data_IF_750020227359
#
_entry.id   IF_750020227359
#
_cell.length_a   1.000
_cell.length_b   1.000
_cell.length_c   1.000
_cell.angle_alpha   90.00
_cell.angle_beta   90.00
_cell.angle_gamma   90.00
#
_symmetry.space_group_name_H-M   'P 1'
#
loop_
_entity.id
_entity.type
_entity.pdbx_description
1 polymer ?
#
# COMPACT_ATOMS: atom_id res chain seq x y z
N UNK A 1 35.68 -1.55 9.97
CA UNK A 1 34.65 -1.01 8.97
C UNK A 1 33.84 0.40 9.15
N UNK A 2 34.07 0.67 7.84
CA UNK A 2 33.80 2.19 8.46
C UNK A 2 33.50 2.29 6.62
N UNK A 3 31.84 1.93 6.59
CA UNK A 3 30.79 2.19 5.09
C UNK A 3 30.24 3.65 5.69
N UNK A 4 31.02 4.61 5.23
CA UNK A 4 30.43 5.77 4.95
C UNK A 4 28.77 5.88 4.21
N UNK A 5 28.13 6.12 4.78
CA UNK A 5 26.26 6.52 4.72
C UNK A 5 26.12 7.38 3.47
N UNK A 6 25.63 7.14 2.17
CA UNK A 6 25.39 7.60 0.50
C UNK A 6 24.81 9.63 1.59
N UNK A 7 25.42 10.52 0.47
CA UNK A 7 25.03 11.51 1.12
C UNK A 7 23.72 11.80 0.82
N UNK A 8 23.26 12.80 1.23
CA UNK A 8 22.62 12.98 1.82
C UNK A 8 21.22 13.61 0.18
N UNK A 9 22.11 14.40 -0.27
CA UNK A 9 21.56 14.70 -1.44
C UNK A 9 20.03 13.98 -2.64
N UNK A 10 20.92 12.36 -2.43
CA UNK A 10 20.40 11.57 -3.44
C UNK A 10 19.12 10.99 -2.89
N UNK A 11 18.83 11.01 -1.77
CA UNK A 11 16.96 10.71 -0.36
C UNK A 11 16.55 12.09 -1.07
N UNK A 12 16.53 13.48 -1.46
CA UNK A 12 15.91 14.30 -0.99
C UNK A 12 15.50 14.74 -2.36
N UNK A 13 15.24 13.86 -3.57
CA UNK A 13 14.35 14.12 -4.66
C UNK A 13 13.13 13.00 -4.45
N UNK A 14 13.35 12.00 -3.77
CA UNK A 14 12.42 11.04 -3.28
C UNK A 14 11.33 11.51 -2.56
N UNK A 15 11.83 12.30 -1.45
CA UNK A 15 10.88 12.75 -0.19
C UNK A 15 10.29 13.98 -0.63
N UNK A 16 10.27 14.64 -1.82
CA UNK A 16 9.40 15.56 -1.92
C UNK A 16 7.54 15.34 -2.79
N UNK A 17 7.67 14.08 -3.23
CA UNK A 17 6.54 13.41 -3.39
C UNK A 17 5.63 12.88 -2.51
N UNK A 18 6.06 11.99 -1.71
CA UNK A 18 5.99 11.41 -0.27
C UNK A 18 4.86 12.92 0.17
N UNK A 19 5.73 13.75 0.55
CA UNK A 19 5.41 14.95 1.55
C UNK A 19 4.08 15.69 1.19
N UNK A 20 4.07 15.80 -0.35
CA UNK A 20 2.57 16.47 -0.80
C UNK A 20 1.22 15.27 -0.61
N UNK A 21 1.58 14.18 -0.11
CA UNK A 21 0.05 13.56 -0.11
C UNK A 21 0.19 13.81 1.86
N UNK A 22 1.22 13.53 2.41
CA UNK A 22 1.36 13.88 3.74
C UNK A 22 0.31 15.20 4.43
N UNK A 23 1.08 16.33 3.33
CA UNK A 23 0.66 17.84 3.23
C UNK A 23 -0.79 18.20 3.87
N UNK A 24 -1.69 17.14 2.35
CA UNK A 24 -3.20 17.64 2.61
C UNK A 24 -4.08 17.16 3.64
N UNK A 25 -3.80 15.85 4.16
CA UNK A 25 -3.52 15.06 5.45
C UNK A 25 -3.60 15.86 6.65
N UNK A 26 -2.56 16.17 6.86
CA UNK A 26 -2.07 16.78 7.82
C UNK A 26 -2.78 18.28 8.16
N UNK A 27 -3.38 18.71 6.80
CA UNK A 27 -3.58 20.32 6.84
C UNK A 27 -5.65 20.05 7.55
N UNK A 28 -6.08 18.91 7.19
CA UNK A 28 -7.54 18.76 8.00
C UNK A 28 -7.54 18.67 9.25
N UNK A 29 -6.32 17.78 9.59
CA UNK A 29 -5.98 17.43 11.11
C UNK A 29 -5.58 19.02 12.10
N UNK A 30 -5.07 19.66 11.47
CA UNK A 30 -4.42 21.01 11.85
C UNK A 30 -5.71 21.82 12.13
N UNK A 31 -6.55 22.09 10.38
CA UNK A 31 -7.50 22.69 10.89
C UNK A 31 -8.26 22.59 11.99
N UNK A 32 -8.72 21.50 12.36
CA UNK A 32 -9.06 21.19 13.73
C UNK A 32 -8.53 21.05 14.64
N UNK A 33 -7.60 21.17 14.91
CA UNK A 33 -6.25 21.81 15.83
C UNK A 33 -6.34 23.24 16.24
N UNK A 34 -6.58 24.29 14.88
CA UNK A 34 -6.69 25.40 15.28
C UNK A 34 -7.76 25.90 15.38
N UNK A 35 -8.80 25.27 15.06
CA UNK A 35 -10.24 25.82 15.54
C UNK A 35 -10.23 24.95 17.27
N UNK A 36 -9.51 23.86 17.23
CA UNK A 36 -9.60 23.69 18.90
C UNK A 36 -8.56 24.82 19.42
N UNK A 37 -7.46 25.26 19.12
CA UNK A 37 -6.24 25.90 19.25
C UNK A 37 -6.85 27.39 20.47
N UNK A 38 -7.87 28.06 19.42
CA UNK A 38 -8.81 29.35 19.61
C UNK A 38 -9.37 29.21 21.46
N UNK A 39 -9.67 28.25 21.46
CA UNK A 39 -10.34 27.93 22.76
C UNK A 39 -9.35 27.58 24.02
N UNK A 40 -8.18 26.81 23.80
CA UNK A 40 -7.07 26.42 24.77
C UNK A 40 -5.21 27.57 23.82
N UNK A 41 -6.00 29.13 24.66
CA UNK A 41 -5.02 30.51 24.89
C UNK A 41 -3.79 29.91 26.04
N UNK A 42 -4.19 28.67 26.50
CA UNK A 42 -2.99 28.51 27.38
C UNK A 42 -1.61 27.66 26.71
N UNK A 43 -0.35 28.62 26.76
CA UNK A 43 1.24 27.34 26.01
C UNK A 43 1.13 26.50 27.12
N UNK A 44 0.46 25.55 27.02
CA UNK A 44 0.66 24.62 27.76
C UNK A 44 1.52 23.66 26.15
N UNK A 45 2.90 23.60 26.53
CA UNK A 45 3.51 22.62 25.29
C UNK A 45 3.44 21.37 25.85
N UNK A 46 2.90 20.74 24.84
CA UNK A 46 2.59 19.21 24.71
C UNK A 46 3.68 18.48 24.47
N UNK A 47 3.58 17.44 25.37
CA UNK A 47 5.50 16.60 25.12
C UNK A 47 4.82 15.70 23.74
N UNK A 48 5.46 15.43 22.93
CA UNK A 48 5.31 14.35 21.92
C UNK A 48 6.17 13.54 22.07
N UNK A 49 5.73 12.35 21.73
CA UNK A 49 6.49 10.83 21.69
C UNK A 49 6.10 10.51 20.23
N UNK A 50 6.85 9.83 19.78
CA UNK A 50 7.23 9.83 18.34
C UNK A 50 7.91 8.30 18.48
N UNK A 51 7.43 7.41 18.36
CA UNK A 51 8.07 5.74 18.50
C UNK A 51 7.74 5.29 17.09
N UNK A 52 8.75 5.52 15.81
CA UNK A 52 8.91 4.43 14.75
C UNK A 52 9.26 3.46 14.73
N UNK A 53 8.43 2.33 14.55
CA UNK A 53 8.78 0.53 14.40
C UNK A 53 8.81 -0.06 12.65
N UNK A 54 10.31 -0.29 12.57
CA UNK A 54 10.24 -0.54 11.46
C UNK A 54 11.11 -1.64 11.73
N UNK A 55 10.16 -2.62 11.26
CA UNK A 55 10.34 -4.14 11.38
C UNK A 55 11.64 -5.31 10.49
N UNK A 56 12.18 -4.44 9.36
CA UNK A 56 12.79 -4.98 8.38
C UNK A 56 13.96 -3.76 7.46
N UNK A 57 14.94 -4.63 7.14
CA UNK A 57 15.19 -3.83 6.10
C UNK A 57 15.38 -4.18 4.58
N UNK A 58 14.11 -4.21 4.21
CA UNK A 58 13.41 -4.28 3.26
C UNK A 58 13.49 -3.43 2.24
N UNK A 59 14.44 -3.22 0.91
CA UNK A 59 15.04 -2.66 0.37
C UNK A 59 13.52 -1.26 -0.34
N UNK A 60 12.31 -1.68 -0.29
CA UNK A 60 11.63 -1.29 -0.36
C UNK A 60 10.13 -0.44 0.49
N UNK A 61 10.82 -1.08 1.80
CA UNK A 61 9.95 -0.60 3.13
C UNK A 61 10.48 -0.36 4.24
N UNK A 62 11.64 -1.36 4.57
CA UNK A 62 12.35 -1.59 6.05
C UNK A 62 13.07 0.03 6.02
N UNK A 63 14.16 -0.03 7.19
CA UNK A 63 14.87 0.68 7.34
C UNK A 63 15.66 1.58 6.76
N UNK A 64 16.07 1.24 5.79
CA UNK A 64 16.93 1.73 4.90
C UNK A 64 16.48 2.80 3.82
N UNK A 65 14.69 2.15 3.77
CA UNK A 65 13.95 3.23 2.50
C UNK A 65 13.58 3.93 3.16
N UNK A 66 12.84 3.55 4.74
CA UNK A 66 11.99 4.70 5.85
C UNK A 66 12.03 5.20 5.88
N UNK A 67 13.61 5.00 7.06
CA UNK A 67 14.32 5.85 8.17
C UNK A 67 14.66 7.12 7.68
N UNK A 68 15.44 7.37 6.11
CA UNK A 68 15.68 8.67 6.06
C UNK A 68 14.01 9.68 5.26
N UNK A 69 13.09 8.96 5.12
CA UNK A 69 11.81 9.71 4.79
C UNK A 69 10.96 10.45 6.02
N UNK A 70 11.07 9.78 7.28
CA UNK A 70 10.77 10.08 8.88
C UNK A 70 11.75 11.21 8.96
N UNK A 71 12.87 11.09 8.96
CA UNK A 71 13.77 12.18 8.96
C UNK A 71 13.53 13.74 8.57
N UNK A 72 13.69 13.33 7.21
CA UNK A 72 12.93 14.38 6.87
C UNK A 72 11.86 15.23 6.86
N UNK A 73 11.18 14.20 7.02
CA UNK A 73 9.33 15.03 7.65
C UNK A 73 9.38 15.20 8.90
N UNK A 74 10.23 14.91 9.80
CA UNK A 74 10.64 15.53 11.21
C UNK A 74 11.44 16.93 11.23
N UNK A 75 12.33 17.27 10.44
CA UNK A 75 12.86 18.13 9.96
C UNK A 75 11.59 19.25 9.84
N UNK A 76 10.86 18.90 8.69
CA UNK A 76 9.99 19.70 8.17
C UNK A 76 8.75 19.98 9.10
N UNK A 77 8.05 18.91 10.04
CA UNK A 77 7.31 19.43 10.63
C UNK A 77 8.01 19.84 11.89
N UNK A 78 8.77 20.19 12.21
CA UNK A 78 9.54 21.17 13.50
C UNK A 78 9.41 22.31 12.84
N UNK A 79 10.03 22.98 11.73
CA UNK A 79 9.75 24.18 10.81
C UNK A 79 8.35 24.60 10.57
N UNK A 80 7.66 23.84 10.48
CA UNK A 80 6.31 24.17 9.68
C UNK A 80 4.96 24.06 11.11
N UNK A 81 5.79 23.45 12.25
CA UNK A 81 4.93 23.56 13.51
C UNK A 81 6.21 23.79 14.84
N UNK A 82 6.68 24.41 14.87
CA UNK A 82 7.78 24.56 16.07
C UNK A 82 7.14 24.46 17.47
N UNK A 83 6.02 24.96 17.68
CA UNK A 83 5.38 25.27 18.87
C UNK A 83 4.63 23.69 19.43
N UNK A 84 4.36 23.20 18.52
CA UNK A 84 4.05 21.87 18.70
C UNK A 84 4.66 20.49 18.71
N UNK A 85 5.98 21.10 18.31
CA UNK A 85 7.06 19.89 18.37
C UNK A 85 8.20 20.48 18.93
N UNK A 86 8.05 21.36 20.00
CA UNK A 86 9.12 22.25 20.71
C UNK A 86 9.88 21.21 21.75
N UNK A 87 8.70 19.95 22.18
CA UNK A 87 9.25 19.02 23.15
C UNK A 87 9.17 17.81 23.21
N UNK A 88 9.79 17.07 21.93
CA UNK A 88 9.60 15.79 20.93
C UNK A 88 10.72 14.84 21.48
N UNK A 89 9.91 13.58 21.84
CA UNK A 89 11.34 12.88 22.20
C UNK A 89 10.99 11.69 20.60
N UNK A 90 11.81 11.04 20.10
CA UNK A 90 11.95 10.39 19.24
C UNK A 90 12.53 9.22 19.65
N UNK A 91 11.57 7.52 19.09
CA UNK A 91 12.58 6.57 19.10
C UNK A 91 12.39 5.54 18.21
N UNK A 92 13.35 5.51 17.56
CA UNK A 92 13.28 4.11 16.38
C UNK A 92 13.66 2.57 16.82
N UNK A 93 12.53 1.85 17.18
CA UNK A 93 12.87 0.56 17.04
C UNK A 93 12.56 -0.26 15.68
N UNK A 94 13.97 -0.45 15.21
CA UNK A 94 14.45 -1.33 13.92
C UNK A 94 14.81 -2.52 13.94
N UNK A 95 14.83 -3.49 13.50
CA UNK A 95 15.21 -5.03 12.73
C UNK A 95 15.89 -4.70 11.85
N UNK A 96 17.47 -4.91 12.13
CA UNK A 96 18.20 -5.45 10.52
C UNK A 96 18.16 -6.76 9.58
N UNK A 97 16.55 -7.58 10.38
CA UNK A 97 16.98 -8.69 10.11
C UNK A 97 16.55 -8.10 8.30
N UNK A 98 16.33 -9.33 7.27
CA UNK A 98 15.62 -8.79 5.82
C UNK A 98 14.74 -10.01 6.28
N UNK A 99 13.28 -9.82 6.97
CA UNK A 99 12.29 -10.71 7.25
C UNK A 99 11.77 -10.29 6.12
N UNK A 100 10.56 -11.31 5.86
CA UNK A 100 9.24 -11.16 5.07
C UNK A 100 8.30 -10.62 5.90
N UNK A 101 7.29 -10.18 5.28
CA UNK A 101 5.79 -9.42 5.64
C UNK A 101 5.37 -10.10 6.59
N UNK A 102 5.01 -11.56 6.67
CA UNK A 102 4.77 -12.75 7.59
C UNK A 102 5.75 -12.58 8.95
N UNK A 103 7.38 -12.89 8.65
CA UNK A 103 8.18 -12.79 9.75
C UNK A 103 8.27 -11.47 10.41
N UNK A 104 7.90 -10.26 9.86
CA UNK A 104 7.61 -8.68 10.60
C UNK A 104 6.46 -9.09 11.02
N UNK A 105 5.19 -9.75 11.41
CA UNK A 105 4.32 -9.63 11.74
C UNK A 105 4.80 -10.65 13.42
N UNK A 106 5.17 -11.69 13.00
CA UNK A 106 6.33 -12.36 14.11
C UNK A 106 6.63 -11.89 15.03
N UNK A 107 7.73 -10.70 14.68
CA UNK A 107 8.65 -10.00 15.39
C UNK A 107 7.73 -8.86 16.29
N UNK A 108 6.49 -8.27 15.69
CA UNK A 108 6.26 -7.07 16.57
C UNK A 108 6.05 -7.77 17.93
N UNK A 109 5.31 -8.65 18.36
CA UNK A 109 5.37 -9.28 19.88
C UNK A 109 6.48 -9.13 20.84
N UNK A 110 7.38 -9.73 19.61
CA UNK A 110 8.80 -9.45 20.20
C UNK A 110 9.46 -7.73 20.50
N UNK A 111 8.77 -6.84 20.04
CA UNK A 111 9.80 -5.85 20.10
C UNK A 111 8.70 -4.85 21.29
N UNK A 112 7.55 -5.59 21.30
CA UNK A 112 6.09 -4.96 21.84
C UNK A 112 6.63 -4.59 23.33
N UNK A 113 7.53 -5.33 23.76
CA UNK A 113 8.18 -5.01 25.34
C UNK A 113 8.76 -3.89 25.52
N UNK A 114 9.83 -3.45 24.46
CA UNK A 114 10.43 -2.42 23.75
C UNK A 114 9.60 -1.22 24.03
N UNK A 115 8.22 -1.28 23.09
CA UNK A 115 7.38 -0.21 23.41
C UNK A 115 6.39 0.17 24.33
N UNK A 116 6.51 -0.72 25.07
CA UNK A 116 6.12 -1.10 26.38
C UNK A 116 6.48 0.28 27.19
N UNK A 117 8.02 -0.13 27.07
CA UNK A 117 8.77 0.51 28.09
C UNK A 117 8.80 1.91 28.11
N UNK A 118 9.61 2.19 26.54
CA UNK A 118 8.98 3.44 26.18
C UNK A 118 7.61 4.30 26.57
N UNK A 119 6.80 4.09 26.55
CA UNK A 119 5.27 4.02 27.32
C UNK A 119 5.34 4.04 28.43
N UNK A 120 5.80 3.37 29.12
CA UNK A 120 5.71 3.49 30.64
C UNK A 120 6.82 4.72 31.10
N UNK A 121 7.51 4.90 30.68
CA UNK A 121 8.59 6.17 30.99
C UNK A 121 7.85 7.76 30.40
N UNK A 122 6.75 7.56 29.89
CA UNK A 122 6.05 8.87 29.13
C UNK A 122 5.49 9.57 30.51
N UNK A 123 5.93 10.87 30.37
CA UNK A 123 4.97 11.86 31.17
C UNK A 123 3.60 11.62 30.78
N UNK A 124 2.96 11.64 32.41
CA UNK A 124 1.47 11.34 32.17
C UNK A 124 0.68 12.28 31.40
N UNK A 125 1.46 13.23 31.24
CA UNK A 125 0.43 14.69 30.29
C UNK A 125 0.63 14.51 28.45
N UNK A 126 1.67 13.75 28.47
CA UNK A 126 2.16 13.48 26.94
C UNK A 126 1.56 12.87 25.94
N UNK A 127 1.44 12.85 24.51
CA UNK A 127 1.06 12.33 23.53
C UNK A 127 2.02 11.49 23.20
N UNK A 128 1.44 10.02 23.14
CA UNK A 128 2.35 9.33 22.53
C UNK A 128 1.83 8.73 21.11
N UNK A 129 2.52 8.56 20.13
CA UNK A 129 2.01 8.36 18.85
C UNK A 129 2.99 7.23 17.82
N UNK A 130 2.40 6.16 17.67
CA UNK A 130 3.39 5.00 16.82
C UNK A 130 3.59 5.43 15.39
N UNK A 131 4.52 5.17 14.76
CA UNK A 131 4.65 5.43 13.10
C UNK A 131 4.94 3.69 12.84
N UNK A 132 4.36 3.13 11.98
CA UNK A 132 4.85 1.92 11.50
C UNK A 132 5.18 2.00 9.65
N UNK A 133 6.02 1.88 8.96
CA UNK A 133 5.57 1.53 7.47
C UNK A 133 5.72 0.14 7.08
N UNK A 134 4.97 -0.23 8.17
CA UNK A 134 4.64 -2.21 7.64
C UNK A 134 4.01 -2.28 7.00
N UNK A 135 4.23 -3.78 6.45
CA UNK A 135 3.05 -4.36 5.60
C UNK A 135 2.00 -4.73 6.50
N UNK A 136 0.83 -5.04 5.97
CA UNK A 136 -0.98 -5.03 6.75
C UNK A 136 -0.49 -5.97 7.56
N UNK A 137 0.11 -7.76 7.64
CA UNK A 137 0.46 -8.07 8.45
C UNK A 137 0.87 -7.85 9.74
N UNK A 138 2.11 -6.73 9.77
CA UNK A 138 2.74 -6.24 10.89
C UNK A 138 1.33 -5.42 11.27
N UNK A 139 1.21 -4.45 10.47
CA UNK A 139 0.06 -3.47 10.98
C UNK A 139 -0.90 -4.15 11.68
N UNK A 140 -1.52 -4.97 11.22
CA UNK A 140 -2.94 -6.14 12.05
C UNK A 140 -2.00 -6.33 13.67
N UNK A 141 -1.11 -6.94 13.71
CA UNK A 141 -0.42 -7.62 15.16
C UNK A 141 -0.50 -6.15 15.63
N UNK A 142 0.59 -5.21 14.97
CA UNK A 142 0.54 -3.90 16.06
C UNK A 142 -0.44 -2.86 16.31
N UNK A 143 -1.49 -2.80 15.37
CA UNK A 143 -2.80 -2.47 16.07
C UNK A 143 -3.36 -3.09 16.85
N UNK A 144 -3.23 -4.15 17.17
CA UNK A 144 -4.00 -5.07 18.25
C UNK A 144 -3.51 -4.52 19.73
N UNK A 145 -1.99 -4.73 19.48
CA UNK A 145 -1.28 -3.68 20.52
C UNK A 145 -1.79 -2.04 20.74
N UNK A 146 -1.71 -1.29 19.85
CA UNK A 146 -2.10 0.20 19.55
C UNK A 146 -3.76 0.45 20.33
N UNK A 147 -4.30 -0.67 20.15
CA UNK A 147 -5.84 -0.40 20.56
C UNK A 147 -5.75 -0.45 22.31
N UNK A 148 -4.77 -1.71 22.76
CA UNK A 148 -4.50 -1.63 24.27
C UNK A 148 -4.14 -0.90 25.03
N UNK A 149 -2.47 -0.74 24.05
CA UNK A 149 -2.15 0.95 25.09
C UNK A 149 -2.67 2.07 24.74
N UNK A 150 -3.85 2.21 24.14
CA UNK A 150 -4.87 3.41 23.47
C UNK A 150 -3.70 4.67 22.78
N UNK A 151 -3.14 4.24 21.87
CA UNK A 151 -1.93 4.96 21.30
C UNK A 151 -2.17 5.17 19.80
N UNK A 152 -2.59 6.47 19.05
CA UNK A 152 -2.77 6.57 17.71
C UNK A 152 -1.52 5.79 17.06
N UNK A 153 -1.66 4.73 15.96
CA UNK A 153 -0.68 4.15 15.27
C UNK A 153 -1.27 4.93 13.64
N UNK A 154 -0.11 4.94 12.65
CA UNK A 154 0.03 5.57 11.69
C UNK A 154 1.19 4.76 10.85
N UNK A 155 0.49 4.42 9.59
CA UNK A 155 1.10 3.41 8.68
C UNK A 155 0.76 4.01 7.03
N UNK A 156 1.86 4.03 6.62
CA UNK A 156 1.90 4.41 4.90
C UNK A 156 1.95 3.07 4.29
N UNK A 157 2.19 1.62 4.77
CA UNK A 157 1.81 0.51 3.57
C UNK A 157 0.62 -0.33 4.10
N UNK A 158 0.39 -0.58 5.09
CA UNK A 158 -0.89 -0.93 5.46
C UNK A 158 -1.86 -1.30 4.55
N UNK A 159 -2.55 -1.75 3.35
CA UNK A 159 -3.30 -1.41 2.55
C UNK A 159 -4.52 -2.59 2.75
N UNK A 160 -4.42 -3.55 3.61
CA UNK A 160 -5.20 -4.90 3.78
C UNK A 160 -6.77 -4.53 4.16
N UNK A 161 -7.93 -4.16 3.79
CA UNK A 161 -9.12 -3.55 3.72
C UNK A 161 -9.47 -3.92 5.63
N UNK A 162 -8.96 -4.90 6.04
CA UNK A 162 -9.34 -5.08 7.62
C UNK A 162 -9.15 -4.05 8.27
N UNK A 163 -8.10 -3.23 8.18
CA UNK A 163 -7.09 -2.18 8.82
C UNK A 163 -8.64 -0.94 9.10
N UNK A 164 -9.30 -1.07 7.91
CA UNK A 164 -10.38 -0.38 7.67
C UNK A 164 -11.41 -0.77 8.59
N UNK A 165 -11.53 -1.49 9.47
CA UNK A 165 -12.53 -1.90 10.79
C UNK A 165 -11.79 -1.40 12.13
N UNK A 166 -12.73 0.11 12.52
CA UNK A 166 -12.71 0.62 13.42
C UNK A 166 -13.22 0.19 14.83
N UNK A 167 -13.95 -1.05 14.66
CA UNK A 167 -14.24 -1.99 15.35
C UNK A 167 -12.90 -2.44 16.84
N UNK A 168 -12.16 -3.38 15.64
CA UNK A 168 -10.59 -3.80 16.02
C UNK A 168 -10.03 -3.02 16.31
N UNK A 169 -9.97 -1.85 15.13
CA UNK A 169 -8.36 -1.16 14.75
C UNK A 169 -8.45 0.28 15.63
N UNK A 170 -9.36 0.72 16.63
CA UNK A 170 -10.08 1.65 16.59
C UNK A 170 -8.76 3.13 16.81
N UNK A 171 -7.82 3.18 16.57
CA UNK A 171 -6.82 3.60 17.31
C UNK A 171 -5.64 3.80 15.89
N UNK A 172 -5.93 2.98 14.78
CA UNK A 172 -4.74 2.39 13.54
C UNK A 172 -5.84 3.39 12.86
N UNK A 173 -4.87 3.99 11.73
CA UNK A 173 -5.18 5.09 10.89
C UNK A 173 -3.90 4.78 9.80
N UNK A 174 -4.43 3.91 8.36
CA UNK A 174 -3.53 3.94 7.46
C UNK A 174 -3.69 4.51 6.15
N UNK A 175 -2.55 5.42 5.74
CA UNK A 175 -2.22 5.95 4.30
C UNK A 175 -1.39 4.79 3.41
N UNK A 176 -2.17 3.96 2.75
CA UNK A 176 -1.58 2.79 1.85
C UNK A 176 -1.16 4.11 0.41
N UNK A 177 -0.07 3.59 -0.38
CA UNK A 177 0.30 4.33 -1.68
C UNK A 177 -1.28 3.54 -2.55
N UNK A 178 -1.45 2.82 -2.54
CA UNK A 178 -2.74 2.04 -2.90
C UNK A 178 -3.41 1.37 -2.23
N UNK A 179 -4.50 1.89 -2.13
CA UNK A 179 -6.21 1.22 -1.63
C UNK A 179 -6.74 0.53 -2.75
N UNK A 180 -6.67 -0.66 -2.18
CA UNK A 180 -7.82 -1.86 -2.87
C UNK A 180 -9.07 -1.53 -2.92
N UNK A 181 -9.53 -1.23 -1.68
CA UNK A 181 -10.95 -0.59 -1.89
C UNK A 181 -11.42 0.08 -2.60
N UNK A 182 -11.00 1.05 -2.85
CA UNK A 182 -10.94 1.66 -4.23
C UNK A 182 -11.05 1.09 -5.55
N UNK A 183 -9.94 0.58 -5.72
CA UNK A 183 -9.54 0.51 -6.67
C UNK A 183 -10.45 -1.55 -7.07
N UNK A 184 -11.35 -1.76 -5.94
CA UNK A 184 -12.19 -2.70 -6.48
C UNK A 184 -13.84 -2.61 -6.33
N UNK A 185 -14.12 -1.24 -6.18
CA UNK A 185 -15.39 0.01 -6.45
C UNK A 185 -14.77 0.37 -7.64
N UNK A 186 -13.99 0.66 -8.23
CA UNK A 186 -13.77 1.43 -9.80
C UNK A 186 -14.23 0.75 -10.24
N UNK A 187 -13.31 -0.82 -10.04
CA UNK A 187 -13.72 -1.88 -11.29
C UNK A 187 -14.74 -2.51 -11.25
N UNK A 188 -15.50 -2.59 -10.19
CA UNK A 188 -16.93 -2.90 -10.06
C UNK A 188 -18.03 -1.87 -11.19
N UNK A 189 -17.93 -0.36 -10.52
CA UNK A 189 -18.11 0.68 -11.67
C UNK A 189 -17.74 0.80 -12.99
N UNK A 190 -16.98 0.77 -13.32
CA UNK A 190 -16.50 0.48 -14.60
C UNK A 190 -17.04 -0.89 -15.17
N UNK A 191 -17.03 -1.82 -14.99
CA UNK A 191 -17.76 -3.01 -14.99
C UNK A 191 -19.40 -2.60 -15.77
N UNK A 192 -19.81 -2.17 -14.67
CA UNK A 192 -21.59 -1.73 -14.84
C UNK A 192 -21.68 -1.15 -15.79
N UNK A 193 -20.93 0.27 -15.64
CA UNK A 193 -20.90 1.40 -17.18
C UNK A 193 -20.88 0.76 -18.23
N UNK A 194 -19.92 -0.15 -18.43
CA UNK A 194 -20.03 -1.10 -19.94
C UNK A 194 -20.61 -2.55 -19.90
N UNK A 195 -21.95 -2.67 -19.15
CA UNK A 195 -22.80 -3.53 -18.78
C UNK A 195 -21.91 -5.05 -18.98
N UNK A 196 -21.05 -5.28 -18.69
CA UNK A 196 -20.14 -6.62 -18.54
C UNK A 196 -20.29 -7.25 -17.68
N UNK A 197 -21.19 -8.64 -17.73
CA UNK A 197 -21.81 -9.34 -16.50
C UNK A 197 -20.73 -10.75 -16.16
N UNK A 198 -19.82 -10.78 -16.98
CA UNK A 198 -19.26 -12.05 -17.38
C UNK A 198 -17.66 -11.53 -17.33
N UNK A 199 -17.26 -11.99 -16.36
CA UNK A 199 -15.70 -11.38 -15.98
C UNK A 199 -14.42 -12.45 -15.17
N UNK A 200 -13.76 -13.18 -16.44
CA UNK A 200 -12.81 -13.86 -15.79
C UNK A 200 -11.49 -13.00 -14.89
N UNK A 201 -10.82 -13.74 -13.86
CA UNK A 201 -10.05 -12.81 -12.86
C UNK A 201 -8.95 -13.87 -12.70
N UNK A 202 -7.98 -13.42 -13.41
CA UNK A 202 -6.36 -14.14 -13.44
C UNK A 202 -5.48 -13.87 -12.21
N UNK A 203 -5.32 -14.49 -11.31
CA UNK A 203 -4.79 -14.21 -10.13
C UNK A 203 -3.59 -15.01 -9.89
N UNK A 204 -2.33 -14.17 -10.07
CA UNK A 204 -1.03 -14.69 -9.60
C UNK A 204 -1.02 -14.47 -8.01
N UNK A 205 -1.09 -15.97 -7.85
CA UNK A 205 -0.99 -16.66 -6.43
C UNK A 205 0.41 -16.33 -6.32
N UNK A 206 1.30 -17.03 -6.69
CA UNK A 206 2.94 -17.12 -6.44
C UNK A 206 3.56 -16.07 -7.53
N UNK A 207 3.08 -14.98 -7.68
CA UNK A 207 4.30 -14.18 -7.91
C UNK A 207 5.90 -14.23 -8.41
N UNK A 208 6.31 -14.00 -9.64
CA UNK A 208 7.93 -14.43 -10.11
C UNK A 208 8.43 -12.81 -9.06
N UNK A 209 7.49 -11.59 -8.74
CA UNK A 209 7.82 -10.66 -7.95
C UNK A 209 7.64 -10.56 -6.91
N UNK A 210 8.33 -11.11 -6.29
CA UNK A 210 7.96 -11.78 -4.30
C UNK A 210 7.44 -10.60 -3.43
N UNK A 211 8.23 -9.10 -4.04
CA UNK A 211 7.78 -8.44 -3.26
C UNK A 211 6.82 -7.17 -3.57
N UNK A 212 5.97 -7.90 -4.66
CA UNK A 212 4.97 -6.96 -5.22
C UNK A 212 3.99 -8.36 -4.89
N UNK A 213 4.13 -9.90 -4.54
CA UNK A 213 3.12 -10.85 -4.37
C UNK A 213 1.92 -10.37 -3.65
N UNK A 214 1.84 -10.10 -2.63
CA UNK A 214 0.98 -9.41 -1.46
C UNK A 214 0.09 -8.61 -1.65
N UNK A 215 0.89 -7.60 -3.19
CA UNK A 215 -0.16 -6.26 -3.76
C UNK A 215 -1.30 -7.27 -4.87
N UNK A 216 -1.02 -7.89 -5.38
CA UNK A 216 -1.63 -8.89 -6.49
C UNK A 216 -2.66 -9.76 -5.59
N UNK A 217 -2.24 -10.51 -4.42
CA UNK A 217 -3.06 -11.13 -3.73
C UNK A 217 -4.11 -10.60 -3.15
N UNK A 218 -3.81 -9.66 -2.56
CA UNK A 218 -5.02 -8.17 -1.85
C UNK A 218 -6.14 -7.91 -2.91
N UNK A 219 -5.15 -7.73 -4.11
CA UNK A 219 -6.09 -7.12 -4.92
C UNK A 219 -6.87 -7.64 -5.71
N UNK A 220 -6.94 -9.10 -6.00
CA UNK A 220 -7.29 -10.21 -6.41
C UNK A 220 -8.35 -10.53 -5.72
N UNK A 221 -8.01 -10.50 -4.51
CA UNK A 221 -9.36 -11.08 -3.50
C UNK A 221 -9.93 -10.31 -3.56
N UNK A 222 -9.64 -8.44 -3.21
CA UNK A 222 -10.84 -7.47 -2.86
C UNK A 222 -11.72 -7.18 -4.14
N UNK A 223 -10.96 -7.40 -4.89
CA UNK A 223 -11.61 -7.39 -6.24
C UNK A 223 -12.90 -8.55 -6.61
N UNK A 224 -12.64 -9.72 -5.84
CA UNK A 224 -13.44 -10.81 -5.99
C UNK A 224 -14.34 -10.74 -5.23
N UNK A 225 -13.89 -10.26 -3.91
CA UNK A 225 -14.76 -10.39 -2.70
C UNK A 225 -16.12 -9.24 -3.11
N UNK A 226 -15.27 -7.96 -3.55
CA UNK A 226 -16.42 -6.49 -4.07
C UNK A 226 -17.42 -7.47 -5.31
N UNK A 227 -17.04 -7.97 -5.90
CA UNK A 227 -17.52 -9.01 -7.30
C UNK A 227 -18.79 -9.76 -6.26
N UNK A 228 -18.26 -10.89 -5.95
CA UNK A 228 -19.06 -11.90 -4.90
C UNK A 228 -20.43 -11.39 -4.53
N UNK A 229 -20.13 -10.11 -3.38
CA UNK A 229 -21.03 -9.20 -2.79
C UNK A 229 -22.15 -8.96 -3.24
N UNK A 230 -21.95 -8.51 -5.10
CA UNK A 230 -23.20 -7.86 -6.08
C UNK A 230 -23.37 -9.45 -6.54
N UNK A 231 -24.39 -10.43 -5.59
CA UNK A 231 -25.35 -11.26 -6.41
C UNK A 231 -25.93 -10.79 -7.32
N UNK A 232 -26.29 -12.12 -8.39
CA UNK A 232 -26.61 -11.74 -9.70
C UNK A 232 -26.46 -10.52 -10.60
N UNK A 233 -25.68 -9.94 -10.25
CA UNK A 233 -24.95 -8.51 -10.61
C UNK A 233 -23.87 -9.13 -11.96
N UNK A 234 -22.77 -10.26 -11.59
CA UNK A 234 -21.22 -10.60 -12.41
C UNK A 234 -21.83 -12.08 -11.92
N UNK A 235 -21.39 -12.57 -13.26
CA UNK A 235 -20.59 -14.09 -13.40
C UNK A 235 -19.77 -14.05 -13.17
N UNK A 236 -18.81 -14.73 -12.48
CA UNK A 236 -17.17 -14.55 -11.86
C UNK A 236 -16.31 -16.06 -12.00
N UNK A 237 -15.52 -16.17 -12.89
CA UNK A 237 -14.61 -17.12 -13.60
C UNK A 237 -13.51 -16.98 -12.54
N UNK A 238 -12.98 -17.47 -12.17
CA UNK A 238 -11.48 -17.62 -11.02
C UNK A 238 -10.41 -18.76 -12.02
N UNK A 239 -9.20 -18.08 -12.41
CA UNK A 239 -8.19 -18.19 -12.89
C UNK A 239 -7.19 -18.00 -12.27
N UNK A 240 -6.42 -19.18 -11.22
CA UNK A 240 -5.12 -19.25 -10.79
C UNK A 240 -4.13 -19.04 -11.56
N UNK A 241 -3.41 -18.60 -11.37
CA UNK A 241 -2.26 -18.10 -12.40
C UNK A 241 -0.89 -17.68 -11.38
N UNK A 242 0.44 -19.01 -11.93
CA UNK A 242 1.48 -18.68 -11.42
C UNK A 242 2.68 -18.47 -12.71
N UNK A 243 2.70 -17.12 -11.96
CA UNK A 243 3.76 -16.31 -13.24
C UNK A 243 5.25 -16.83 -12.62
N UNK A 244 5.75 -17.86 -11.38
CA UNK A 244 6.59 -18.16 -11.33
C UNK A 244 7.24 -19.25 -11.65
N UNK A 245 6.15 -19.88 -12.13
CA UNK A 245 6.36 -21.23 -12.83
C UNK A 245 7.01 -21.03 -14.43
N UNK A 246 8.07 -21.58 -14.60
CA UNK A 246 8.88 -21.25 -15.74
C UNK A 246 7.99 -22.38 -16.88
N UNK A 247 7.00 -22.91 -16.81
CA UNK A 247 6.68 -23.55 -17.58
C UNK A 247 6.24 -22.34 -19.12
N UNK A 248 6.34 -21.74 -19.67
CA UNK A 248 6.52 -21.24 -20.74
C UNK A 248 4.91 -21.77 -21.14
N UNK A 249 4.44 -22.86 -21.36
CA UNK A 249 3.24 -23.47 -21.66
C UNK A 249 1.95 -23.41 -21.03
N UNK A 250 2.37 -22.58 -20.03
CA UNK A 250 0.77 -22.04 -18.60
C UNK A 250 0.38 -21.18 -19.29
N UNK A 251 1.39 -20.19 -19.83
CA UNK A 251 0.27 -18.85 -20.19
C UNK A 251 -0.66 -19.26 -21.08
N UNK A 252 -0.15 -19.91 -22.43
CA UNK A 252 -1.30 -20.11 -23.68
C UNK A 252 -2.58 -21.34 -23.00
N UNK A 253 -1.95 -21.80 -22.07
CA UNK A 253 -2.90 -22.99 -21.49
C UNK A 253 -3.98 -22.19 -20.49
N UNK A 254 -3.55 -21.38 -20.19
CA UNK A 254 -4.29 -20.13 -19.06
C UNK A 254 -4.95 -19.57 -19.91
N UNK A 255 -4.86 -18.73 -21.00
CA UNK A 255 -5.19 -17.68 -21.57
C UNK A 255 -6.41 -18.62 -22.14
N UNK A 256 -6.04 -19.85 -23.16
CA UNK A 256 -6.94 -20.87 -23.94
C UNK A 256 -8.49 -21.01 -22.76
N UNK A 257 -7.70 -21.30 -21.51
CA UNK A 257 -9.16 -21.60 -20.56
C UNK A 257 -9.77 -20.53 -20.32
N UNK A 258 -9.58 -19.15 -19.95
CA UNK A 258 -10.13 -17.66 -20.07
C UNK A 258 -11.11 -17.98 -21.09
N UNK A 259 -10.31 -18.00 -22.04
CA UNK A 259 -11.05 -18.00 -23.78
C UNK A 259 -12.59 -18.78 -23.79
N UNK A 260 -12.18 -20.20 -23.46
CA UNK A 260 -13.57 -21.38 -22.99
C UNK A 260 -14.53 -20.82 -22.21
N UNK A 261 -14.13 -20.22 -21.31
CA UNK A 261 -14.96 -19.89 -20.02
C UNK A 261 -15.57 -18.56 -20.05
N UNK A 262 -15.25 -17.67 -21.41
CA UNK A 262 -15.80 -16.34 -21.57
C UNK A 262 -15.99 -16.30 -22.52
N UNK A 263 -17.67 -16.41 -22.69
CA UNK A 263 -17.90 -16.37 -24.78
C UNK A 263 -17.96 -15.54 -24.63
N UNK A 264 -16.90 -14.48 -25.76
CA UNK A 264 -17.29 -13.48 -26.29
C UNK A 264 -15.99 -12.30 -26.38
N UNK A 265 -16.08 -11.76 -27.01
CA UNK A 265 -14.53 -10.25 -27.39
C UNK A 265 -13.97 -9.65 -26.20
N UNK A 266 -12.56 -10.43 -26.03
CA UNK A 266 -12.06 -9.88 -24.73
C UNK A 266 -11.80 -8.49 -24.37
N UNK A 267 -12.19 -7.85 -23.52
CA UNK A 267 -11.45 -7.07 -23.41
C UNK A 267 -10.07 -7.41 -22.14
N UNK A 268 -8.89 -7.22 -21.82
CA UNK A 268 -7.92 -7.31 -21.48
C UNK A 268 -7.81 -5.94 -20.42
N UNK A 269 -8.60 -5.62 -19.71
CA UNK A 269 -8.04 -4.73 -18.56
C UNK A 269 -7.33 -5.21 -17.49
N UNK A 270 -6.01 -4.63 -18.53
CA UNK A 270 -4.50 -4.68 -17.83
C UNK A 270 -4.62 -3.35 -16.55
N UNK A 271 -4.51 -3.26 -15.44
CA UNK A 271 -4.38 -2.27 -14.68
C UNK A 271 -2.79 -2.35 -14.67
N UNK A 272 -2.53 -1.31 -15.21
CA UNK A 272 -1.10 -1.12 -15.46
C UNK A 272 -1.38 0.03 -14.01
N UNK A 273 -0.61 -0.06 -12.89
CA UNK A 273 -0.03 0.88 -11.66
C UNK A 273 0.93 1.64 -12.10
N UNK A 274 0.81 2.73 -13.21
CA UNK A 274 1.92 3.55 -13.17
C UNK A 274 1.89 4.57 -12.02
N UNK A 275 3.68 4.37 -10.97
CA UNK A 275 3.63 5.60 -10.13
C UNK A 275 4.39 6.33 -10.91
N UNK A 276 3.42 7.52 -11.35
CA UNK A 276 4.34 8.51 -11.85
C UNK A 276 5.51 9.12 -10.62
N UNK A 277 6.62 9.10 -10.69
CA UNK A 277 7.15 9.86 -9.56
C UNK A 277 7.76 11.43 -10.49
N UNK A 278 7.31 12.66 -10.28
CA UNK A 278 7.75 13.72 -11.09
C UNK A 278 9.76 13.30 -11.35
N UNK A 279 9.98 13.54 -12.79
CA UNK A 279 10.98 13.57 -13.59
C UNK A 279 11.05 12.21 -13.90
N UNK A 280 10.73 12.06 -15.14
CA UNK A 280 11.16 11.25 -16.48
C UNK A 280 11.89 11.94 -17.23
N UNK A 281 13.32 12.19 -17.24
CA UNK A 281 13.84 12.32 -18.70
C UNK A 281 13.50 11.51 -19.37
N UNK A 282 13.29 11.91 -21.18
CA UNK A 282 12.36 11.55 -21.71
C UNK A 282 13.78 10.17 -22.71
N UNK A 283 14.49 9.64 -22.26
CA UNK A 283 15.22 9.38 -23.02
C UNK A 283 15.69 7.56 -22.70
N UNK A 284 15.37 7.00 -21.16
CA UNK A 284 15.28 6.19 -20.84
C UNK A 284 14.01 5.50 -20.26
N UNK A 285 13.09 5.08 -21.40
CA UNK A 285 12.15 3.90 -21.87
C UNK A 285 12.55 2.63 -22.15
N UNK A 286 13.26 2.15 -21.68
CA UNK A 286 13.64 0.52 -21.96
C UNK A 286 13.20 -0.21 -21.40
N UNK A 287 13.26 -0.09 -19.81
CA UNK A 287 13.42 -1.14 -18.66
C UNK A 287 12.43 -0.70 -17.68
N UNK A 288 10.94 -0.25 -18.13
CA UNK A 288 10.11 -0.56 -17.20
C UNK A 288 9.63 -1.35 -16.82
N UNK A 289 9.33 -2.26 -15.69
CA UNK A 289 8.71 -3.30 -15.41
C UNK A 289 7.33 -2.98 -15.39
N UNK A 290 6.75 -4.23 -16.36
CA UNK A 290 4.76 -3.95 -16.77
C UNK A 290 4.37 -5.07 -14.95
N UNK A 291 3.60 -4.10 -14.24
CA UNK A 291 2.89 -4.74 -13.54
C UNK A 291 1.61 -5.26 -13.43
N UNK A 292 1.10 -6.66 -13.72
CA UNK A 292 -0.42 -7.24 -14.65
C UNK A 292 -1.05 -8.23 -13.71
N UNK A 293 -2.39 -7.06 -13.50
CA UNK A 293 -3.92 -7.76 -12.97
C UNK A 293 -4.63 -7.38 -14.46
N UNK A 294 -4.82 -8.69 -14.83
CA UNK A 294 -5.49 -9.57 -15.96
C UNK A 294 -6.76 -9.49 -15.76
N UNK A 295 -7.93 -8.56 -15.84
CA UNK A 295 -9.09 -8.75 -15.71
C UNK A 295 -9.90 -8.96 -17.36
N UNK A 296 -10.15 -10.43 -17.47
CA UNK A 296 -10.30 -10.52 -19.10
C UNK A 296 -11.89 -10.26 -18.70
N UNK A 297 -12.55 -9.07 -19.53
CA UNK A 297 -13.85 -9.29 -19.17
C UNK A 297 -14.26 -9.52 -20.95
N UNK A 298 -15.34 -10.53 -21.03
CA UNK A 298 -16.30 -10.94 -21.83
C UNK A 298 -17.60 -10.56 -22.39
N UNK A 299 -17.67 -9.73 -23.60
CA UNK A 299 -19.39 -9.01 -23.86
C UNK A 299 -20.14 -10.10 -24.39
N UNK A 300 -21.43 -10.31 -24.07
CA UNK A 300 -22.26 -11.01 -24.50
C UNK A 300 -22.42 -10.41 -26.27
N UNK A 301 -22.63 -10.91 -26.89
CA UNK A 301 -22.61 -10.93 -28.48
C UNK A 301 -23.74 -9.68 -28.66
N UNK A 302 -22.90 -8.50 -29.00
CA UNK A 302 -23.76 -7.60 -30.03
C UNK A 302 -23.04 -6.85 -31.12
N UNK A 303 -23.47 -7.65 -31.97
CA UNK A 303 -23.74 -7.22 -33.65
C UNK A 303 -22.36 -7.02 -34.09
N UNK A 304 -21.88 -6.85 -35.10
CA UNK A 304 -20.56 -6.63 -36.13
C UNK A 304 -19.74 -5.46 -36.06
N UNK A 305 -18.61 -5.82 -36.68
CA UNK A 305 -17.56 -4.74 -37.29
C UNK A 305 -16.76 -4.01 -36.12
N UNK A 306 -15.34 -4.63 -36.15
CA UNK A 306 -14.64 -3.59 -35.90
C UNK A 306 -13.16 -4.57 -35.50
N UNK A 307 -12.39 -4.74 -36.59
CA UNK A 307 -10.69 -5.00 -36.14
C UNK A 307 -10.26 -6.74 -35.77
N UNK A 308 -9.69 -7.72 -36.62
CA UNK A 308 -9.07 -8.44 -36.83
C UNK A 308 -7.69 -7.35 -37.74
N UNK A 309 -7.18 -7.04 -36.84
CA UNK A 309 -5.45 -6.59 -37.09
C UNK A 309 -4.59 -6.70 -36.32
N UNK A 310 -3.49 -8.25 -36.57
CA UNK A 310 -2.18 -8.55 -36.60
C UNK A 310 -2.17 -10.29 -36.08
N UNK A 311 -1.96 -10.94 -36.95
CA UNK A 311 -1.14 -11.74 -36.86
C UNK A 311 -1.06 -12.18 -37.95
N UNK A 312 -0.29 -11.99 -39.19
CA UNK A 312 -0.08 -12.13 -40.79
C UNK A 312 1.66 -12.59 -40.47
N UNK A 313 2.98 -12.41 -39.79
CA UNK A 313 4.12 -12.88 -40.17
C UNK A 313 4.19 -13.77 -41.26
N UNK A 314 4.51 -12.95 -42.51
CA UNK A 314 4.58 -13.68 -43.52
C UNK A 314 6.43 -14.17 -43.51
N UNK A 315 6.26 -15.57 -43.36
CA UNK A 315 8.00 -16.05 -44.16
C UNK A 315 7.90 -15.71 -45.67
N UNK A 316 8.92 -15.07 -45.76
CA UNK A 316 10.42 -15.17 -47.43
C UNK A 316 10.98 -15.18 -47.00
#
# INVERSE_FOLDING_TARGET
>A
LDKRLPTMSAYQSRANTFFLFFHKYLHVAFTFFQVFGCLFNGTVGLDVQIITVINSDNPFYGYSASAPVFEVAFVKMQELYPRAFANVSRYALYSTSKVTCPDGALTVPLISHNISEILAGSPSTGLSVLFCPGCSLEITVLGDFAREWNVPLFSSLGSDPSLADKRRYPTVTTFPTVDHRSISIAVQLFLRKHRWRIVSILCDSLSQFGALSTFYVISCNTIKRKLDAAVGDFQLHLVPFDSKSNIANDYFTVLRKVQQLSRGQYFFLQIKIFSCGNVCPSNLLKSFFPVTVVIIVTLPAFVRSIMVGQATSRTK
#
